data_IF_609282055325
#
_entry.id   IF_609282055325
#
_cell.length_a   1.000
_cell.length_b   1.000
_cell.length_c   1.000
_cell.angle_alpha   90.00
_cell.angle_beta   90.00
_cell.angle_gamma   90.00
#
_symmetry.space_group_name_H-M   'P 1'
#
loop_
_entity.id
_entity.type
_entity.pdbx_description
1 polymer ?
#
# COMPACT_ATOMS: atom_id res chain seq x y z
N UNK A 1 -35.89 23.48 -3.00
CA UNK A 1 -34.70 23.83 -3.90
C UNK A 1 -33.48 23.39 -3.02
N UNK A 2 -33.00 22.35 -3.51
CA UNK A 2 -31.78 21.40 -2.73
C UNK A 2 -31.06 20.72 -3.69
N UNK A 3 -29.82 21.53 -3.77
CA UNK A 3 -28.71 21.30 -4.99
C UNK A 3 -28.42 20.02 -5.40
N UNK A 4 -28.40 19.35 -6.36
CA UNK A 4 -27.79 17.80 -7.06
C UNK A 4 -26.49 18.21 -6.81
N UNK A 5 -25.84 17.32 -5.94
CA UNK A 5 -24.21 17.06 -5.89
C UNK A 5 -23.61 16.17 -6.67
N UNK A 6 -22.96 17.17 -7.62
CA UNK A 6 -22.01 16.11 -8.80
C UNK A 6 -21.12 14.69 -7.97
N UNK A 7 -22.31 13.88 -8.25
CA UNK A 7 -21.54 13.06 -8.62
C UNK A 7 -20.56 12.45 -9.97
N UNK A 8 -19.12 13.27 -10.16
CA UNK A 8 -18.23 13.33 -10.43
C UNK A 8 -17.12 12.01 -9.83
N UNK A 9 -17.96 10.98 -9.89
CA UNK A 9 -17.01 9.45 -9.74
C UNK A 9 -15.60 9.18 -9.92
N UNK A 10 -14.41 9.42 -9.18
CA UNK A 10 -13.70 9.01 -10.25
C UNK A 10 -13.22 7.34 -10.27
N UNK A 11 -14.17 7.08 -11.60
CA UNK A 11 -13.69 6.06 -12.42
C UNK A 11 -12.29 5.56 -12.14
N UNK A 12 -11.46 5.01 -11.94
CA UNK A 12 -10.22 4.39 -12.21
C UNK A 12 -10.31 4.07 -14.11
N UNK A 13 -9.37 4.85 -14.65
CA UNK A 13 -8.79 5.09 -15.64
C UNK A 13 -9.06 3.58 -16.30
N UNK A 14 -10.16 3.12 -17.37
CA UNK A 14 -10.10 2.18 -18.32
C UNK A 14 -8.79 1.52 -18.89
N UNK A 15 -7.69 2.45 -18.88
CA UNK A 15 -6.60 2.47 -19.26
C UNK A 15 -5.57 1.67 -18.58
N UNK A 16 -5.79 1.30 -17.34
CA UNK A 16 -5.02 0.58 -16.48
C UNK A 16 -4.85 -0.78 -16.63
N UNK A 17 -6.60 -1.64 -16.76
CA UNK A 17 -6.65 -2.30 -17.36
C UNK A 17 -5.92 -3.32 -18.18
N UNK A 18 -6.14 -2.17 -19.77
CA UNK A 18 -5.22 -2.47 -21.00
C UNK A 18 -3.84 -2.37 -20.80
N UNK A 19 -3.25 -1.40 -20.09
CA UNK A 19 -2.01 -1.52 -19.85
C UNK A 19 -1.98 -2.54 -19.23
N UNK A 20 -2.23 -3.30 -18.34
CA UNK A 20 -2.00 -4.19 -17.20
C UNK A 20 -1.79 -5.69 -18.54
N UNK A 21 -3.00 -5.70 -18.93
CA UNK A 21 -2.84 -7.18 -20.20
C UNK A 21 -1.71 -6.84 -21.12
N UNK A 22 -1.71 -5.65 -21.96
CA UNK A 22 -0.46 -5.59 -22.58
C UNK A 22 0.70 -6.02 -21.96
N UNK A 23 0.93 -5.23 -20.63
CA UNK A 23 2.20 -5.75 -20.12
C UNK A 23 2.31 -6.87 -19.98
N UNK A 24 1.35 -7.47 -19.54
CA UNK A 24 1.50 -9.34 -18.85
C UNK A 24 1.92 -9.89 -20.47
N UNK A 25 1.06 -9.88 -21.30
CA UNK A 25 1.27 -10.68 -22.84
C UNK A 25 2.28 -10.89 -23.06
N UNK A 26 2.70 -9.25 -23.29
CA UNK A 26 3.99 -8.96 -24.02
C UNK A 26 5.27 -9.50 -23.44
N UNK A 27 5.33 -9.99 -22.18
CA UNK A 27 6.73 -10.63 -21.19
C UNK A 27 6.20 -12.08 -21.63
N UNK A 28 4.90 -12.49 -21.59
CA UNK A 28 4.71 -14.27 -22.20
C UNK A 28 5.11 -14.50 -23.06
N UNK A 29 4.65 -13.70 -24.35
CA UNK A 29 4.99 -13.62 -25.59
C UNK A 29 6.31 -13.67 -26.28
N UNK A 30 7.43 -12.72 -25.54
CA UNK A 30 8.28 -12.77 -26.08
C UNK A 30 9.32 -13.94 -25.27
N UNK A 31 8.48 -14.38 -24.27
CA UNK A 31 9.35 -15.25 -23.80
C UNK A 31 9.01 -16.98 -24.77
N UNK A 32 7.68 -16.94 -25.01
CA UNK A 32 7.38 -18.14 -25.69
C UNK A 32 7.45 -18.05 -27.37
N UNK A 33 7.70 -17.33 -27.81
CA UNK A 33 8.60 -16.41 -29.30
C UNK A 33 9.85 -17.00 -29.34
N UNK A 34 10.82 -17.00 -28.15
CA UNK A 34 11.96 -17.47 -27.87
C UNK A 34 12.49 -18.99 -27.65
N UNK A 35 11.20 -19.78 -27.12
CA UNK A 35 11.31 -20.75 -27.13
C UNK A 35 10.83 -21.66 -28.39
N UNK A 36 9.97 -21.29 -29.18
CA UNK A 36 9.42 -21.61 -30.04
C UNK A 36 10.39 -21.31 -31.30
N UNK A 37 11.42 -20.21 -31.91
CA UNK A 37 12.45 -20.32 -32.44
C UNK A 37 14.04 -21.18 -32.01
N UNK A 38 13.71 -21.90 -30.89
CA UNK A 38 14.61 -22.29 -30.19
C UNK A 38 16.20 -21.66 -29.94
N UNK A 39 15.32 -20.55 -29.48
CA UNK A 39 16.57 -19.43 -29.07
C UNK A 39 16.89 -19.57 -27.50
N UNK A 40 17.93 -19.64 -26.70
CA UNK A 40 18.33 -19.73 -25.72
C UNK A 40 17.37 -18.50 -24.51
N UNK A 41 17.27 -19.35 -23.69
CA UNK A 41 16.26 -18.97 -22.27
C UNK A 41 17.18 -18.46 -21.05
N UNK A 42 17.44 -17.37 -20.23
CA UNK A 42 18.50 -16.83 -19.74
C UNK A 42 16.89 -16.33 -18.38
N UNK A 43 17.70 -16.55 -17.28
CA UNK A 43 17.19 -16.08 -16.06
C UNK A 43 16.09 -14.41 -15.78
N UNK A 44 16.93 -13.78 -16.98
CA UNK A 44 16.05 -12.45 -16.66
C UNK A 44 14.60 -12.64 -17.02
N UNK A 45 14.33 -13.46 -18.58
CA UNK A 45 12.99 -13.56 -19.17
C UNK A 45 12.33 -14.36 -18.24
N UNK A 46 12.31 -15.07 -17.16
CA UNK A 46 11.80 -15.33 -16.20
C UNK A 46 11.20 -14.56 -14.94
N UNK A 47 12.18 -13.47 -14.72
CA UNK A 47 12.12 -12.39 -13.96
C UNK A 47 11.34 -11.65 -14.52
N UNK A 48 11.20 -11.54 -15.62
CA UNK A 48 10.28 -10.44 -16.05
C UNK A 48 8.67 -11.17 -16.56
N UNK A 49 8.38 -12.52 -16.55
CA UNK A 49 7.15 -12.88 -16.98
C UNK A 49 6.99 -13.02 -15.12
N UNK A 50 7.97 -13.30 -14.51
CA UNK A 50 6.90 -12.94 -12.88
C UNK A 50 6.91 -11.63 -12.34
N UNK A 51 7.11 -10.67 -12.96
CA UNK A 51 7.09 -9.80 -12.77
C UNK A 51 5.77 -9.12 -13.12
N UNK A 52 5.63 -9.18 -14.67
CA UNK A 52 4.24 -9.16 -15.61
C UNK A 52 3.42 -9.72 -14.86
N UNK A 53 3.18 -11.19 -14.72
CA UNK A 53 2.42 -11.66 -13.55
C UNK A 53 2.09 -11.13 -12.33
N UNK A 54 2.61 -10.99 -11.33
CA UNK A 54 2.76 -9.96 -10.09
C UNK A 54 2.14 -8.44 -10.76
N UNK A 55 2.38 -8.29 -11.64
CA UNK A 55 1.81 -7.15 -11.84
C UNK A 55 0.22 -6.68 -12.64
N UNK A 56 -0.02 -7.89 -12.81
CA UNK A 56 -1.34 -8.56 -13.48
C UNK A 56 -2.47 -8.93 -12.70
N UNK A 57 -1.87 -9.21 -11.46
CA UNK A 57 -2.46 -9.74 -9.78
C UNK A 57 -3.71 -8.73 -9.52
N UNK A 58 -5.17 -8.93 -9.87
CA UNK A 58 -5.54 -7.95 -9.49
C UNK A 58 -6.89 -9.05 -8.89
N UNK A 59 -7.57 -8.60 -7.58
CA UNK A 59 -8.07 -8.92 -6.44
C UNK A 59 -9.59 -8.83 -6.99
N UNK A 60 -10.15 -9.15 -7.64
CA UNK A 60 -12.10 -8.15 -7.96
C UNK A 60 -12.54 -7.89 -6.82
N UNK A 61 -13.93 -6.71 -7.05
CA UNK A 61 -14.23 -6.65 -5.46
C UNK A 61 -15.43 -7.61 -5.62
N UNK A 62 -16.07 -8.64 -6.25
CA UNK A 62 -16.79 -9.53 -5.43
C UNK A 62 -16.00 -10.68 -5.02
N UNK A 63 -14.37 -10.89 -5.75
CA UNK A 63 -13.95 -12.40 -4.96
C UNK A 63 -13.39 -11.32 -3.61
N UNK A 64 -13.20 -10.15 -3.27
CA UNK A 64 -12.55 -9.96 -2.13
C UNK A 64 -13.96 -9.56 -0.96
N UNK A 65 -15.03 -9.54 -1.48
CA UNK A 65 -16.59 -9.36 -0.92
C UNK A 65 -16.97 -11.00 -0.25
N UNK A 66 -16.47 -11.88 -1.43
CA UNK A 66 -16.72 -13.50 -0.97
C UNK A 66 -16.11 -13.89 0.26
N UNK A 67 -14.26 -13.49 0.07
CA UNK A 67 -13.60 -13.11 0.77
C UNK A 67 -13.80 -12.85 2.26
N UNK A 68 -14.70 -11.54 2.33
CA UNK A 68 -15.16 -11.04 3.54
C UNK A 68 -16.25 -11.63 4.05
N UNK A 69 -17.15 -12.50 3.19
CA UNK A 69 -18.65 -13.09 4.06
C UNK A 69 -17.75 -14.86 4.73
N UNK A 70 -17.16 -14.97 3.91
CA UNK A 70 -16.54 -16.20 4.04
C UNK A 70 -15.57 -15.98 5.62
N UNK A 71 -15.05 -15.38 5.81
CA UNK A 71 -14.13 -14.60 7.06
C UNK A 71 -15.56 -14.33 8.44
N UNK A 72 -16.16 -13.86 8.00
CA UNK A 72 -17.77 -13.43 9.04
C UNK A 72 -18.27 -14.61 9.25
N UNK A 73 -18.65 -15.93 8.31
CA UNK A 73 -18.99 -17.15 8.46
C UNK A 73 -17.83 -17.89 9.43
N UNK A 74 -16.46 -17.52 9.67
CA UNK A 74 -15.31 -17.97 10.87
C UNK A 74 -15.61 -17.57 11.78
N UNK A 75 -16.43 -16.74 11.89
CA UNK A 75 -16.63 -16.03 13.40
C UNK A 75 -15.32 -14.38 13.23
N UNK A 76 -15.32 -14.13 12.50
CA UNK A 76 -14.13 -12.81 12.19
C UNK A 76 -14.95 -11.43 12.11
N UNK A 77 -14.87 -10.89 13.17
CA UNK A 77 -15.46 -9.06 12.70
C UNK A 77 -14.56 -8.74 11.51
N UNK A 78 -15.22 -8.25 10.44
CA UNK A 78 -14.71 -7.88 9.17
C UNK A 78 -15.56 -6.47 8.33
N UNK A 79 -15.05 -5.48 8.68
CA UNK A 79 -15.60 -3.78 7.98
C UNK A 79 -14.73 -4.10 6.48
N UNK A 80 -15.84 -4.04 5.71
CA UNK A 80 -15.25 -3.66 4.28
C UNK A 80 -15.69 -1.99 3.93
N UNK A 81 -14.00 -1.40 3.62
CA UNK A 81 -14.04 0.20 4.01
C UNK A 81 -14.55 0.67 2.38
N UNK A 82 -15.03 1.97 2.09
CA UNK A 82 -15.09 1.97 0.88
C UNK A 82 -13.86 3.06 0.16
N UNK A 83 -13.40 2.93 1.18
CA UNK A 83 -12.05 4.05 0.78
C UNK A 83 -10.50 3.41 1.49
N UNK A 84 -9.98 3.27 2.33
CA UNK A 84 -8.67 2.82 2.42
C UNK A 84 -8.68 2.33 3.53
N UNK A 85 -8.71 1.17 3.96
CA UNK A 85 -8.75 0.23 5.25
C UNK A 85 -7.47 1.15 6.13
N UNK A 86 -6.90 1.73 5.95
CA UNK A 86 -5.83 2.22 6.94
C UNK A 86 -6.22 3.44 7.74
N UNK A 87 -6.54 4.05 6.38
CA UNK A 87 -7.79 5.37 7.31
C UNK A 87 -9.02 4.96 8.35
N UNK A 88 -9.67 4.02 8.06
CA UNK A 88 -10.80 3.65 8.87
C UNK A 88 -10.55 2.85 9.75
N UNK A 89 -9.35 2.08 9.87
CA UNK A 89 -8.29 1.28 10.90
C UNK A 89 -7.66 2.32 12.25
N UNK A 90 -7.46 3.72 11.30
CA UNK A 90 -6.85 4.83 12.06
C UNK A 90 -8.16 5.25 13.23
N UNK A 91 -8.77 5.19 12.43
CA UNK A 91 -10.53 6.16 13.03
C UNK A 91 -10.88 5.36 14.19
N UNK A 92 -10.65 4.36 14.22
CA UNK A 92 -11.22 3.33 15.28
C UNK A 92 -9.92 2.66 15.90
N UNK A 93 -9.01 3.47 15.94
CA UNK A 93 -7.49 2.26 16.59
C UNK A 93 -7.75 2.85 18.33
N UNK A 94 -7.86 1.68 19.00
CA UNK A 94 -7.06 1.55 20.02
C UNK A 94 -5.75 1.54 20.54
N UNK A 95 -5.13 1.78 21.57
CA UNK A 95 -3.86 2.16 21.77
C UNK A 95 -3.01 0.80 21.06
N UNK A 96 -3.70 -0.39 21.60
CA UNK A 96 -3.03 -1.85 21.66
C UNK A 96 -3.55 -2.66 19.99
N UNK A 97 -3.98 -1.95 18.80
CA UNK A 97 -4.79 -2.91 18.18
C UNK A 97 -4.33 -2.33 16.61
N UNK A 98 -3.32 -1.82 16.14
CA UNK A 98 -2.94 -1.63 15.27
C UNK A 98 -1.49 -2.78 14.71
N UNK A 99 -1.93 -3.95 13.65
CA UNK A 99 -1.12 -4.55 12.81
C UNK A 99 -1.09 -4.06 11.54
N UNK A 100 -0.02 -3.21 11.12
CA UNK A 100 0.01 -2.73 9.48
C UNK A 100 1.53 -2.68 9.30
N UNK A 101 2.10 -3.28 7.83
CA UNK A 101 3.03 -3.08 7.08
C UNK A 101 3.27 -1.51 6.61
N UNK A 102 2.20 -0.48 6.64
CA UNK A 102 2.24 0.34 6.19
C UNK A 102 2.78 1.52 7.13
N UNK A 103 3.77 2.26 7.10
CA UNK A 103 4.47 3.59 7.31
C UNK A 103 3.84 4.85 8.04
N UNK A 104 2.60 4.68 7.04
CA UNK A 104 1.99 5.96 6.46
C UNK A 104 0.93 6.21 7.82
N UNK A 105 0.20 5.24 9.02
CA UNK A 105 -0.04 4.83 9.87
C UNK A 105 0.62 5.62 11.32
N UNK A 106 1.62 5.80 10.95
CA UNK A 106 2.45 6.30 12.03
C UNK A 106 2.29 8.23 11.90
N UNK A 107 1.09 8.61 11.41
CA UNK A 107 0.85 9.88 10.90
C UNK A 107 -0.20 10.09 11.47
N UNK A 108 -1.39 9.15 11.45
CA UNK A 108 -2.37 9.36 11.78
C UNK A 108 -2.63 9.47 13.43
N UNK A 109 -3.54 10.69 13.87
CA UNK A 109 -3.03 11.35 15.61
C UNK A 109 -3.88 10.12 16.28
N UNK A 110 -4.72 9.22 16.30
CA UNK A 110 -5.24 7.96 16.67
C UNK A 110 -4.03 7.14 16.87
N UNK A 111 -3.59 6.82 15.96
CA UNK A 111 -2.55 5.56 16.28
C UNK A 111 -1.58 6.11 17.24
N UNK A 112 -1.38 5.17 18.19
CA UNK A 112 -0.34 5.15 19.48
C UNK A 112 0.51 4.14 19.43
N UNK A 113 0.49 2.77 18.86
CA UNK A 113 1.08 1.64 18.64
C UNK A 113 0.81 1.18 17.17
N UNK A 114 1.94 1.17 16.74
CA UNK A 114 2.07 0.14 15.50
C UNK A 114 2.82 -1.32 15.52
N UNK A 115 1.88 -2.32 15.53
CA UNK A 115 2.84 -3.83 15.41
C UNK A 115 2.71 -4.21 13.78
N UNK A 116 4.13 -4.00 13.57
CA UNK A 116 4.97 -3.79 12.35
C UNK A 116 5.25 -5.61 11.61
N UNK A 117 5.20 -6.29 11.02
CA UNK A 117 5.49 -7.75 11.18
C UNK A 117 6.37 -7.52 9.95
N UNK A 118 8.06 -8.55 10.33
CA UNK A 118 9.09 -8.36 9.85
C UNK A 118 9.26 -9.81 9.63
N UNK A 119 10.07 -10.16 8.96
CA UNK A 119 10.22 -11.67 8.55
C UNK A 119 10.40 -12.88 9.65
N UNK A 120 10.06 -13.95 9.55
CA UNK A 120 9.87 -15.30 10.39
C UNK A 120 9.53 -14.69 11.36
N UNK A 121 7.63 -14.63 11.44
CA UNK A 121 6.98 -14.38 12.37
C UNK A 121 7.29 -13.37 13.74
N UNK A 122 8.42 -12.75 12.75
CA UNK A 122 8.54 -12.06 14.15
C UNK A 122 7.58 -10.31 13.85
N UNK A 123 7.42 -9.80 14.82
CA UNK A 123 6.27 -8.38 14.56
C UNK A 123 6.57 -7.40 15.66
N UNK A 124 7.47 -6.30 15.31
CA UNK A 124 8.13 -4.88 15.81
C UNK A 124 6.94 -4.20 16.54
N UNK A 125 7.12 -3.81 17.62
CA UNK A 125 5.53 -2.93 17.94
C UNK A 125 6.80 -1.45 18.31
N UNK A 126 6.18 -0.69 17.54
CA UNK A 126 6.38 0.56 17.54
C UNK A 126 5.73 1.78 18.60
N UNK A 127 5.63 1.69 19.61
CA UNK A 127 5.02 2.59 20.80
C UNK A 127 5.52 4.28 20.44
N UNK A 128 4.52 5.03 19.77
CA UNK A 128 4.61 6.20 18.86
C UNK A 128 5.33 7.00 20.20
N UNK A 129 4.88 7.11 21.60
CA UNK A 129 5.65 8.21 22.33
C UNK A 129 6.69 7.79 22.57
N UNK A 130 7.59 6.47 22.64
CA UNK A 130 8.96 6.23 22.65
C UNK A 130 9.70 6.27 21.68
N UNK A 131 9.22 6.28 20.22
CA UNK A 131 9.99 7.05 18.74
C UNK A 131 9.76 8.55 18.63
N UNK A 132 8.83 8.98 19.26
CA UNK A 132 9.06 10.46 18.99
C UNK A 132 9.98 10.92 20.46
N UNK A 133 10.18 10.46 21.62
CA UNK A 133 11.39 10.88 22.48
C UNK A 133 12.56 10.09 21.92
N UNK A 134 13.00 8.89 21.51
CA UNK A 134 14.22 8.47 20.69
C UNK A 134 14.45 9.22 19.50
N UNK A 135 13.59 9.98 18.91
CA UNK A 135 14.08 10.79 17.47
C UNK A 135 14.06 12.42 17.89
N UNK A 136 13.91 12.96 19.51
CA UNK A 136 13.55 14.02 19.38
C UNK A 136 12.91 14.95 18.55
N UNK A 137 11.73 14.45 18.49
CA UNK A 137 10.36 15.46 17.68
C UNK A 137 9.09 15.07 17.96
N UNK A 138 8.16 16.20 17.76
CA UNK A 138 6.84 16.26 18.01
C UNK A 138 6.34 15.70 16.90
N UNK A 139 5.35 15.00 17.54
CA UNK A 139 4.02 14.42 16.29
C UNK A 139 3.84 15.56 14.97
N UNK A 140 3.68 16.71 15.39
CA UNK A 140 3.35 17.53 14.17
C UNK A 140 4.66 17.27 13.01
N UNK A 141 5.45 17.21 14.07
CA UNK A 141 7.21 17.44 13.04
C UNK A 141 6.94 15.82 12.24
N UNK A 142 6.33 14.57 12.89
CA UNK A 142 6.67 13.73 12.27
C UNK A 142 5.45 13.72 11.48
N UNK A 143 4.11 14.07 11.26
CA UNK A 143 3.05 14.27 10.26
C UNK A 143 4.12 15.15 9.28
N UNK A 144 4.92 16.09 9.39
CA UNK A 144 5.04 17.05 8.70
C UNK A 144 6.30 16.15 7.68
N UNK A 145 7.12 15.41 8.36
CA UNK A 145 7.99 14.01 7.85
C UNK A 145 7.25 13.45 6.91
N UNK A 146 6.03 12.69 7.02
CA UNK A 146 5.09 12.05 6.34
C UNK A 146 4.54 12.59 4.92
N UNK A 147 4.40 13.85 5.59
CA UNK A 147 4.23 14.60 3.81
C UNK A 147 4.94 15.08 2.85
N UNK A 148 6.18 15.45 3.50
CA UNK A 148 7.16 15.97 2.27
C UNK A 148 8.18 14.82 2.52
N UNK A 149 8.04 13.49 2.82
CA UNK A 149 8.55 12.52 2.44
C UNK A 149 7.98 11.38 1.33
N UNK A 150 8.52 10.67 0.53
CA UNK A 150 7.71 9.72 -0.22
C UNK A 150 6.62 9.02 0.43
N UNK A 151 5.62 9.11 0.05
CA UNK A 151 4.24 8.22 0.73
C UNK A 151 3.58 8.29 -0.68
N UNK A 152 2.33 7.44 -0.21
CA UNK A 152 1.59 7.07 -1.58
C UNK A 152 0.54 8.12 -2.24
N UNK A 153 0.80 9.06 -1.65
CA UNK A 153 -0.54 10.47 -2.27
C UNK A 153 0.87 11.44 -2.54
N UNK A 154 1.36 11.45 -2.23
CA UNK A 154 2.51 12.71 -2.41
C UNK A 154 4.15 12.15 -3.11
N UNK A 155 4.81 12.36 -4.27
CA UNK A 155 6.08 12.42 -4.38
C UNK A 155 6.62 13.41 -3.27
N UNK A 156 7.93 12.52 -2.72
CA UNK A 156 9.03 13.50 -1.90
C UNK A 156 9.52 14.61 -3.21
N UNK A 157 9.66 15.30 -1.77
CA UNK A 157 10.82 16.78 -2.31
C UNK A 157 12.12 16.22 -3.26
N UNK A 158 12.10 16.98 -4.55
CA UNK A 158 13.36 16.82 -5.18
C UNK A 158 14.31 17.24 -4.82
N UNK A 159 15.40 16.25 -5.31
CA UNK A 159 16.85 16.69 -4.86
C UNK A 159 17.01 16.28 -2.94
N UNK A 160 15.51 16.31 -2.43
CA UNK A 160 16.17 15.74 -0.45
C UNK A 160 15.53 14.18 -0.61
N UNK A 161 16.63 13.90 0.84
CA UNK A 161 16.52 12.18 0.81
C UNK A 161 15.43 12.52 1.98
N UNK A 162 15.27 11.11 2.70
CA UNK A 162 14.27 11.34 3.67
C UNK A 162 15.31 11.83 5.11
N UNK A 163 16.51 11.07 5.20
CA UNK A 163 17.43 11.99 6.26
C UNK A 163 17.09 13.84 6.16
N UNK A 164 17.21 14.10 4.68
CA UNK A 164 17.87 15.67 4.98
C UNK A 164 16.24 15.84 5.23
N UNK A 165 15.30 15.94 4.80
CA UNK A 165 13.72 16.25 5.53
C UNK A 165 13.98 16.23 6.89
N UNK A 166 14.35 14.75 7.71
CA UNK A 166 14.37 14.74 8.92
C UNK A 166 15.07 15.71 9.51
N UNK A 167 16.82 16.39 8.66
CA UNK A 167 17.52 17.30 9.62
C UNK A 167 16.62 18.87 9.21
N UNK A 168 16.16 19.01 8.27
CA UNK A 168 14.83 20.18 8.02
C UNK A 168 14.33 20.77 9.33
N UNK A 169 13.21 19.51 9.59
CA UNK A 169 12.10 19.29 10.15
C UNK A 169 12.81 19.44 11.59
N UNK A 170 13.75 18.22 12.07
CA UNK A 170 13.84 18.38 13.47
C UNK A 170 14.06 19.71 14.04
#
# INVERSE_FOLDING_TARGET
MTEARDETRHKAPDGTEKSIKVRREKSITVFEERLNDNLRVRKRHFIDVKAGLKSSFHWPLRSRQEFANYMRHRGWTVDVCETEADLAMAQDAQPDDIVSKDSDMMAYQSVKTLWRPVSNNLILAYKLPDVLATLGITRTQLTALAVVSRNDYHKNIYSLGPAANFSIIK
#
